data_IF_471117171703
#
_entry.id   IF_471117171703
#
_cell.length_a   1.000
_cell.length_b   1.000
_cell.length_c   1.000
_cell.angle_alpha   90.00
_cell.angle_beta   90.00
_cell.angle_gamma   90.00
#
_symmetry.space_group_name_H-M   'P 1'
#
loop_
_entity.id
_entity.type
_entity.pdbx_description
1 polymer ?
#
# COMPACT_ATOMS: atom_id res chain seq x y z
N UNK A 1 -27.04 -7.02 3.12
CA UNK A 1 -27.97 -5.87 3.85
C UNK A 1 -27.70 -5.53 5.48
N UNK A 2 -26.59 -6.13 6.01
CA UNK A 2 -25.85 -5.82 7.13
C UNK A 2 -25.06 -4.55 7.34
N UNK A 3 -24.69 -4.07 5.99
CA UNK A 3 -23.90 -2.98 6.17
C UNK A 3 -24.39 -1.20 6.42
N UNK A 4 -25.83 -1.42 5.94
CA UNK A 4 -26.75 -0.09 5.85
C UNK A 4 -27.20 -0.18 7.94
N UNK A 5 -27.28 -1.06 8.40
CA UNK A 5 -27.91 -1.18 9.79
C UNK A 5 -26.52 -1.08 10.26
N UNK A 6 -24.83 -1.40 10.23
CA UNK A 6 -23.91 -0.89 10.85
C UNK A 6 -23.51 0.40 10.92
N UNK A 7 -23.45 1.06 9.51
CA UNK A 7 -23.07 2.45 9.28
C UNK A 7 -24.57 3.53 9.29
N UNK A 8 -25.58 2.63 9.76
CA UNK A 8 -26.87 3.85 10.26
C UNK A 8 -27.01 4.78 8.52
N UNK A 9 -27.52 3.78 7.72
CA UNK A 9 -26.99 4.50 6.30
C UNK A 9 -28.46 3.79 5.31
N UNK A 10 -28.74 4.60 4.64
CA UNK A 10 -29.32 4.48 3.56
C UNK A 10 -29.02 4.60 2.27
N UNK A 11 -29.10 4.08 0.81
CA UNK A 11 -28.73 4.28 -0.08
C UNK A 11 -27.43 4.38 -0.34
N UNK A 12 -26.91 5.28 -1.32
CA UNK A 12 -25.30 5.03 -2.15
C UNK A 12 -25.54 6.86 -1.10
N UNK A 13 -26.43 7.39 -1.90
CA UNK A 13 -26.59 9.05 -1.39
C UNK A 13 -27.82 9.49 -0.74
N UNK A 14 -28.55 8.76 -1.33
CA UNK A 14 -29.81 8.71 -0.37
C UNK A 14 -30.70 7.93 -0.69
N UNK A 15 -31.88 7.40 0.62
CA UNK A 15 -33.08 6.43 0.67
C UNK A 15 -33.56 6.39 -0.49
N UNK A 16 -33.81 7.59 -2.02
CA UNK A 16 -34.50 7.54 -3.56
C UNK A 16 -33.64 6.70 -4.28
N UNK A 17 -32.20 6.36 -3.71
CA UNK A 17 -31.64 5.67 -5.12
C UNK A 17 -32.32 4.17 -5.18
N UNK A 18 -33.32 3.48 -4.38
CA UNK A 18 -33.20 2.29 -4.03
C UNK A 18 -34.90 2.27 -5.11
N UNK A 19 -35.62 3.39 -5.51
CA UNK A 19 -36.75 3.86 -6.07
C UNK A 19 -36.42 3.90 -7.30
N UNK A 20 -34.80 4.89 -7.65
CA UNK A 20 -34.43 5.61 -9.11
C UNK A 20 -33.77 4.05 -9.95
N UNK A 21 -33.01 3.71 -8.70
CA UNK A 21 -32.12 3.05 -9.50
C UNK A 21 -32.20 1.18 -9.50
N UNK A 22 -33.18 1.00 -8.44
CA UNK A 22 -33.50 -0.51 -8.83
C UNK A 22 -34.72 -0.66 -8.99
N UNK A 23 -35.29 0.14 -9.17
CA UNK A 23 -37.32 -0.02 -9.05
C UNK A 23 -37.66 -0.62 -7.98
N UNK A 24 -37.34 -0.84 -7.26
CA UNK A 24 -37.86 -1.05 -5.95
C UNK A 24 -38.78 -0.03 -5.55
N UNK A 25 -40.21 -0.88 -4.97
CA UNK A 25 -41.43 0.90 -4.44
C UNK A 25 -40.95 0.96 -3.08
N UNK A 26 -40.71 0.76 -2.15
CA UNK A 26 -40.09 1.04 -1.25
C UNK A 26 -38.40 0.25 -0.89
N UNK A 27 -37.79 0.79 -0.02
CA UNK A 27 -36.22 0.34 -0.03
C UNK A 27 -36.10 -0.43 1.37
N UNK A 28 -35.38 -1.47 1.68
CA UNK A 28 -35.09 -2.42 2.54
C UNK A 28 -35.68 -1.90 4.30
N UNK A 29 -35.72 -3.02 4.78
CA UNK A 29 -35.96 -2.46 6.55
C UNK A 29 -34.52 -2.61 6.91
N UNK A 30 -33.89 -2.92 6.50
CA UNK A 30 -32.21 -2.12 6.72
C UNK A 30 -31.86 -0.93 6.92
N UNK A 31 -32.60 -0.29 6.34
CA UNK A 31 -32.58 1.28 6.08
C UNK A 31 -33.69 1.78 7.18
N UNK A 32 -34.32 1.24 7.88
CA UNK A 32 -34.68 2.09 8.70
C UNK A 32 -34.20 2.09 10.25
N UNK A 33 -34.18 3.25 11.25
CA UNK A 33 -33.60 3.49 12.33
C UNK A 33 -34.15 2.67 13.43
N UNK A 34 -35.16 1.88 13.61
CA UNK A 34 -35.54 0.97 14.65
C UNK A 34 -36.07 -0.17 13.62
N UNK A 35 -35.57 -1.41 13.50
CA UNK A 35 -35.47 -2.75 13.24
C UNK A 35 -36.50 -3.54 13.67
N UNK A 36 -38.07 -3.50 12.28
CA UNK A 36 -38.96 -4.40 12.74
C UNK A 36 -39.76 -4.33 11.18
N UNK A 37 -40.02 -5.66 10.92
CA UNK A 37 -40.25 -6.07 9.61
C UNK A 37 -41.34 -5.18 8.78
N UNK A 38 -41.46 -4.66 7.80
CA UNK A 38 -42.14 -3.87 7.26
C UNK A 38 -42.40 -2.59 7.25
N UNK A 39 -40.55 -2.18 8.07
CA UNK A 39 -40.77 -0.50 8.46
C UNK A 39 -40.55 0.37 7.35
N UNK A 40 -39.42 -0.45 6.50
CA UNK A 40 -39.45 0.58 5.27
C UNK A 40 -40.79 0.85 4.26
N UNK A 41 -41.89 0.46 4.36
CA UNK A 41 -43.20 0.13 3.60
C UNK A 41 -43.99 1.20 4.14
N UNK A 42 -44.20 1.40 5.52
CA UNK A 42 -44.74 1.78 6.58
C UNK A 42 -44.20 3.19 6.53
N UNK A 43 -42.93 3.53 6.59
CA UNK A 43 -42.23 4.92 6.45
C UNK A 43 -41.98 5.57 5.39
N UNK A 44 -42.10 4.78 4.33
CA UNK A 44 -42.76 5.22 2.71
C UNK A 44 -44.20 6.02 2.70
N UNK A 45 -44.94 5.00 3.35
CA UNK A 45 -46.31 6.24 3.24
C UNK A 45 -46.87 6.80 4.52
N UNK A 46 -46.06 6.69 5.48
CA UNK A 46 -46.53 7.45 6.80
C UNK A 46 -45.57 8.71 6.87
N UNK A 47 -44.14 8.17 7.39
CA UNK A 47 -43.23 9.29 7.31
C UNK A 47 -41.23 8.88 7.41
N UNK A 48 -40.73 9.49 6.50
CA UNK A 48 -40.17 9.19 6.05
C UNK A 48 -38.42 9.81 7.29
N UNK A 49 -38.50 9.90 8.24
CA UNK A 49 -37.90 9.77 8.94
C UNK A 49 -37.35 9.10 10.25
N UNK A 50 -38.24 8.10 10.04
CA UNK A 50 -38.51 6.53 10.29
C UNK A 50 -36.96 6.22 9.48
N UNK A 51 -36.62 6.47 8.43
CA UNK A 51 -35.87 5.73 7.53
C UNK A 51 -33.98 6.61 8.18
N UNK A 52 -33.32 6.13 7.98
CA UNK A 52 -31.76 6.98 7.54
C UNK A 52 -31.29 7.62 6.05
N UNK A 53 -31.97 8.90 6.47
CA UNK A 53 -32.01 10.04 5.30
C UNK A 53 -29.98 10.27 5.25
N UNK A 54 -29.11 10.33 5.88
CA UNK A 54 -27.85 9.77 5.06
C UNK A 54 -27.63 8.71 4.40
N UNK A 55 -26.96 9.12 3.01
CA UNK A 55 -26.18 8.00 2.55
C UNK A 55 -25.45 7.32 2.80
N UNK A 56 -24.85 6.01 2.13
CA UNK A 56 -23.46 5.52 3.20
C UNK A 56 -22.60 5.99 2.03
N UNK A 57 -22.53 6.68 0.94
CA UNK A 57 -21.79 7.11 0.12
C UNK A 57 -20.67 8.01 0.48
N UNK A 58 -21.68 8.99 1.33
CA UNK A 58 -21.02 10.43 2.21
C UNK A 58 -20.82 9.83 3.55
N UNK A 59 -21.21 9.18 4.01
CA UNK A 59 -21.12 8.73 5.54
C UNK A 59 -19.75 7.75 5.16
N UNK A 60 -19.32 7.31 4.52
CA UNK A 60 -17.91 6.33 4.45
C UNK A 60 -16.91 7.49 3.85
N UNK A 61 -17.13 7.76 3.21
CA UNK A 61 -16.19 9.25 2.80
C UNK A 61 -16.01 10.57 3.58
N UNK A 62 -16.87 10.63 5.12
CA UNK A 62 -16.91 11.38 5.65
C UNK A 62 -16.10 10.85 6.67
N UNK A 63 -16.62 9.30 7.03
CA UNK A 63 -15.44 8.67 7.71
C UNK A 63 -14.26 8.18 7.45
N UNK A 64 -14.18 7.97 6.29
CA UNK A 64 -12.82 7.88 5.62
C UNK A 64 -11.78 9.14 5.85
N UNK A 65 -12.14 9.87 5.30
CA UNK A 65 -11.58 11.73 5.33
C UNK A 65 -11.24 12.10 7.19
N UNK A 66 -12.07 11.58 7.92
CA UNK A 66 -12.47 12.39 9.15
C UNK A 66 -11.47 11.47 10.14
N UNK A 67 -11.04 10.08 9.53
CA UNK A 67 -9.98 8.71 10.56
C UNK A 67 -9.00 9.69 10.53
N UNK A 68 -8.49 9.73 11.55
CA UNK A 68 -6.88 10.69 12.30
C UNK A 68 -6.06 8.90 11.52
N UNK A 69 -6.46 8.24 11.52
CA UNK A 69 -6.34 6.50 11.05
C UNK A 69 -5.43 6.71 9.50
N UNK A 70 -5.92 7.66 8.66
CA UNK A 70 -5.43 7.84 7.66
C UNK A 70 -4.37 8.19 7.21
N UNK A 71 -3.88 9.49 8.16
CA UNK A 71 -3.02 10.02 8.21
C UNK A 71 -1.85 9.45 8.66
N UNK A 72 -1.54 8.71 9.64
CA UNK A 72 -1.32 7.22 10.05
C UNK A 72 -0.87 6.51 9.34
N UNK A 73 -1.45 6.04 8.10
CA UNK A 73 -1.06 5.41 6.86
C UNK A 73 -0.60 6.53 6.05
N UNK A 74 -0.50 7.41 5.75
CA UNK A 74 0.12 8.17 4.77
C UNK A 74 1.66 8.34 5.50
N UNK A 75 2.02 8.37 6.41
CA UNK A 75 3.67 8.27 6.89
C UNK A 75 3.88 6.73 7.40
N UNK A 76 3.01 5.82 7.31
CA UNK A 76 3.60 4.30 6.86
C UNK A 76 4.18 4.26 5.85
N UNK A 77 2.54 4.54 5.14
CA UNK A 77 3.46 4.18 3.27
C UNK A 77 4.94 4.94 3.40
N UNK A 78 4.53 6.42 3.36
CA UNK A 78 6.40 6.91 2.81
C UNK A 78 7.15 6.21 3.85
N UNK A 79 7.35 5.46 5.11
CA UNK A 79 8.47 5.22 5.71
C UNK A 79 8.75 3.52 5.20
N UNK A 80 7.70 3.35 4.67
CA UNK A 80 7.78 1.78 4.22
C UNK A 80 8.29 2.38 2.40
N UNK A 81 8.13 2.77 2.22
CA UNK A 81 8.58 3.62 0.67
C UNK A 81 10.54 3.35 1.06
N UNK A 82 10.73 4.70 1.86
CA UNK A 82 12.52 5.16 2.60
C UNK A 82 13.05 3.63 2.66
N UNK A 83 12.13 2.76 3.58
CA UNK A 83 13.11 1.17 3.61
C UNK A 83 13.41 0.76 2.47
N UNK A 84 12.17 0.45 2.04
CA UNK A 84 12.48 -0.32 0.30
C UNK A 84 13.27 0.62 -0.25
N UNK A 85 13.81 1.59 -0.70
CA UNK A 85 15.05 2.34 -1.56
C UNK A 85 16.22 2.59 -0.64
N UNK A 86 16.27 2.62 0.63
CA UNK A 86 17.91 1.88 1.16
C UNK A 86 17.73 0.82 1.23
N UNK A 87 17.37 -0.44 1.51
CA UNK A 87 17.03 -1.85 0.87
C UNK A 87 17.72 -2.30 -0.13
N UNK A 88 17.10 -1.46 -1.27
CA UNK A 88 17.76 -1.43 -2.74
C UNK A 88 18.97 -1.13 -2.87
N UNK A 89 19.74 0.29 -2.40
CA UNK A 89 20.61 0.64 -2.49
C UNK A 89 21.79 -0.28 -1.80
N UNK A 90 21.68 -0.57 -0.46
CA UNK A 90 22.82 -1.38 0.65
C UNK A 90 22.68 -2.77 -0.40
N UNK A 91 21.56 -3.45 -1.11
CA UNK A 91 21.77 -4.61 -2.14
C UNK A 91 22.51 -4.60 -2.96
N UNK A 92 22.51 -3.54 -3.43
CA UNK A 92 23.41 -2.85 -5.11
C UNK A 92 24.86 -2.72 -4.34
N UNK A 93 24.97 -1.96 -3.66
CA UNK A 93 26.50 -1.87 -2.80
C UNK A 93 27.14 -3.18 -2.06
N UNK A 94 26.16 -3.65 -1.56
CA UNK A 94 26.97 -5.14 -1.04
C UNK A 94 27.08 -6.35 -2.02
N UNK A 95 26.45 -6.39 -3.43
CA UNK A 95 26.68 -7.00 -4.24
C UNK A 95 27.86 -6.33 -4.98
N UNK A 96 28.01 -5.17 -4.94
CA UNK A 96 29.18 -4.53 -5.83
C UNK A 96 30.61 -5.22 -4.84
N UNK A 97 30.35 -4.87 -3.37
CA UNK A 97 31.58 -4.96 -2.63
C UNK A 97 32.04 -6.69 -2.84
N UNK A 98 31.00 -7.77 -2.82
CA UNK A 98 31.15 -8.91 -2.96
C UNK A 98 32.12 -9.28 -4.48
N UNK A 99 31.18 -8.83 -5.69
CA UNK A 99 32.16 -8.99 -6.68
C UNK A 99 33.00 -8.39 -7.11
N UNK A 100 33.80 -7.08 -6.30
CA UNK A 100 34.98 -6.67 -6.49
C UNK A 100 36.11 -7.62 -5.31
N UNK A 101 35.36 -8.35 -4.35
CA UNK A 101 36.45 -8.86 -3.51
C UNK A 101 36.53 -10.06 -3.76
N UNK A 102 35.82 -11.20 -4.92
CA UNK A 102 35.73 -12.52 -5.78
C UNK A 102 36.65 -11.69 -6.66
N UNK A 103 37.01 -10.88 -7.16
CA UNK A 103 37.88 -10.68 -8.25
C UNK A 103 39.21 -9.81 -7.14
N UNK A 104 39.22 -9.37 -6.78
CA UNK A 104 40.70 -9.06 -5.74
C UNK A 104 41.01 -10.69 -5.11
N UNK A 105 39.89 -11.43 -4.59
CA UNK A 105 40.96 -12.82 -4.41
C UNK A 105 41.59 -13.65 -5.28
N UNK A 106 40.46 -13.86 -6.86
CA UNK A 106 40.99 -14.52 -7.53
C UNK A 106 42.33 -14.22 -8.20
N UNK A 107 42.33 -12.85 -8.20
CA UNK A 107 44.17 -12.54 -8.49
C UNK A 107 45.33 -12.13 -7.22
N UNK A 108 44.25 -12.88 -6.13
CA UNK A 108 45.36 -12.93 -4.80
C UNK A 108 45.41 -15.05 -4.58
N UNK A 109 44.79 -15.68 -5.70
CA UNK A 109 45.12 -17.06 -5.47
C UNK A 109 46.00 -17.32 -6.27
N UNK A 110 47.25 -17.94 -5.99
CA UNK A 110 48.48 -18.40 -6.78
C UNK A 110 48.04 -19.24 -7.67
N UNK A 111 48.07 -18.81 -9.13
CA UNK A 111 47.65 -19.91 -10.45
C UNK A 111 49.58 -19.87 -10.21
N UNK A 112 50.06 -20.89 -9.05
CA UNK A 112 51.23 -22.13 -9.66
C UNK A 112 50.45 -22.98 -10.93
N UNK A 113 51.05 -23.12 -11.78
CA UNK A 113 50.83 -23.71 -13.03
C UNK A 113 50.45 -22.71 -14.20
N UNK A 114 51.60 -21.54 -15.00
CA UNK A 114 52.47 -22.65 -16.16
C UNK A 114 53.21 -21.47 -16.54
N UNK A 115 54.94 -22.00 -16.43
CA UNK A 115 55.76 -21.36 -17.40
C UNK A 115 55.71 -19.97 -17.88
N UNK A 116 56.78 -19.55 -18.18
CA UNK A 116 57.50 -18.45 -18.99
C UNK A 116 57.79 -16.95 -19.22
N UNK A 117 58.69 -16.58 -18.29
CA UNK A 117 58.95 -14.77 -19.02
C UNK A 117 58.79 -14.77 -19.89
N UNK A 118 58.69 -13.32 -21.03
CA UNK A 118 58.91 -12.16 -20.03
C UNK A 118 58.60 -11.10 -20.70
N UNK A 119 58.55 -10.04 -19.88
CA UNK A 119 58.78 -8.73 -20.32
C UNK A 119 57.44 -7.52 -20.54
N UNK A 120 57.48 -6.61 -20.39
CA UNK A 120 57.28 -5.17 -20.43
C UNK A 120 55.75 -4.47 -20.85
N UNK A 121 55.78 -3.44 -19.73
CA UNK A 121 55.30 -1.98 -20.01
C UNK A 121 54.05 -1.99 -19.89
N UNK A 122 53.66 -0.70 -18.94
CA UNK A 122 52.50 0.11 -19.24
C UNK A 122 51.27 0.25 -18.45
N UNK A 123 51.86 1.32 -17.37
CA UNK A 123 50.54 2.13 -16.74
C UNK A 123 49.28 0.95 -16.19
N UNK A 124 49.07 1.39 -14.63
CA UNK A 124 48.45 1.83 -14.40
C UNK A 124 48.46 1.93 -12.59
N UNK A 125 48.39 2.26 -11.84
CA UNK A 125 48.98 2.60 -10.41
C UNK A 125 47.24 2.71 -9.75
N UNK A 126 46.39 2.45 -10.29
CA UNK A 126 44.52 2.64 -10.16
C UNK A 126 43.91 1.79 -9.75
N UNK A 127 44.58 0.00 -9.92
CA UNK A 127 44.01 -0.98 -9.43
C UNK A 127 44.29 -1.03 -7.71
N UNK A 128 45.35 -0.39 -7.11
CA UNK A 128 45.97 -0.95 -5.63
C UNK A 128 44.91 0.30 -5.00
N UNK A 129 44.61 1.45 -5.26
CA UNK A 129 43.67 1.96 -4.51
C UNK A 129 41.90 1.80 -4.18
N UNK A 130 42.10 0.45 -4.76
CA UNK A 130 40.31 0.13 -4.55
C UNK A 130 40.13 -0.53 -3.51
N UNK A 131 41.38 -1.78 -3.14
CA UNK A 131 41.11 -2.94 -2.42
C UNK A 131 41.75 -2.19 -1.03
N UNK A 132 41.97 -0.77 -0.95
CA UNK A 132 42.69 -0.26 0.24
C UNK A 132 41.78 0.54 1.17
N UNK A 133 40.65 1.08 1.06
CA UNK A 133 39.75 1.73 1.41
C UNK A 133 39.25 1.41 2.85
N UNK A 134 39.33 -0.07 3.16
CA UNK A 134 38.74 -0.89 4.09
C UNK A 134 39.61 -1.20 5.42
N UNK A 135 39.45 0.20 6.27
CA UNK A 135 40.38 -0.11 7.27
C UNK A 135 38.94 0.37 8.26
#
# INVERSE_FOLDING_TARGET
>A
NSFQTEFKCCGVMYFTDWLEMTEMEWPPDSCCSTHYPGCARHAHHHDLSDLHQEGCGPKIYRFIRGTKHLQVLRFLGVSIGVAQILAMVLTLTLLWALHYGQKCAELNSPMTVLLGEPTTNGGSAASGLVCTVQA
#
